data_IF_476156926983
#
_entry.id   IF_476156926983
#
_cell.length_a   1.000
_cell.length_b   1.000
_cell.length_c   1.000
_cell.angle_alpha   90.00
_cell.angle_beta   90.00
_cell.angle_gamma   90.00
#
_symmetry.space_group_name_H-M   'P 1'
#
loop_
_entity.id
_entity.type
_entity.pdbx_description
1 polymer ?
#
# COMPACT_ATOMS: atom_id res chain seq x y z
N UNK A 1 -13.70 -9.47 2.48
CA UNK A 1 -12.66 -9.63 3.50
C UNK A 1 -11.33 -9.28 2.32
N UNK A 2 -10.39 -8.58 2.45
CA UNK A 2 -9.36 -8.19 1.58
C UNK A 2 -7.97 -9.56 1.70
N UNK A 3 -8.12 -9.24 0.77
CA UNK A 3 -7.00 -11.12 0.49
C UNK A 3 -5.98 -10.60 -0.27
N UNK A 4 -5.65 -9.25 -0.93
CA UNK A 4 -4.43 -9.00 -1.71
C UNK A 4 -4.46 -7.59 -1.67
N UNK A 5 -2.74 -7.35 -1.59
CA UNK A 5 -2.59 -5.74 -1.62
C UNK A 5 -1.25 -5.50 -2.73
N UNK A 6 -1.60 -5.11 -3.47
CA UNK A 6 -0.87 -4.27 -5.07
C UNK A 6 -0.23 -3.35 -4.71
N UNK A 7 0.95 -2.92 -4.75
CA UNK A 7 1.16 -1.26 -4.82
C UNK A 7 2.17 -0.94 -5.59
N UNK A 8 2.11 0.14 -6.57
CA UNK A 8 2.86 0.43 -7.60
C UNK A 8 2.87 1.61 -7.36
N UNK A 9 4.23 2.51 -7.51
CA UNK A 9 4.92 3.78 -7.58
C UNK A 9 4.59 4.64 -6.11
N UNK A 10 4.73 4.06 -4.96
CA UNK A 10 4.45 4.76 -3.49
C UNK A 10 5.42 4.31 -2.59
N UNK A 11 5.58 5.40 -2.22
CA UNK A 11 7.16 5.78 -2.09
C UNK A 11 8.06 5.09 -2.38
N UNK A 12 8.44 4.14 -1.19
CA UNK A 12 9.86 3.46 -2.19
C UNK A 12 9.45 2.75 -2.88
N UNK A 13 8.38 1.80 -2.96
CA UNK A 13 8.17 0.54 -3.49
C UNK A 13 7.95 1.00 -5.15
N UNK A 14 8.16 0.41 -5.69
CA UNK A 14 8.11 0.44 -7.49
C UNK A 14 6.75 -0.44 -7.49
N UNK A 15 7.44 -1.68 -6.85
CA UNK A 15 6.05 -2.62 -7.67
C UNK A 15 6.48 -3.56 -5.82
N UNK A 16 5.06 -3.94 -5.26
CA UNK A 16 5.00 -5.05 -4.46
C UNK A 16 3.83 -6.08 -4.11
N UNK A 17 3.54 -6.92 -4.06
CA UNK A 17 2.71 -7.85 -4.08
C UNK A 17 2.40 -8.68 -2.88
N UNK A 18 1.33 -8.38 -2.37
CA UNK A 18 1.81 -9.10 -0.67
C UNK A 18 0.09 -9.79 -0.88
N UNK A 19 0.00 -11.00 -0.37
CA UNK A 19 -1.38 -11.94 -0.03
C UNK A 19 -1.81 -11.27 0.90
N UNK A 20 -2.73 -11.17 1.32
CA UNK A 20 -3.28 -11.09 2.66
C UNK A 20 -4.15 -11.80 3.24
N UNK A 21 -3.56 -12.62 4.11
CA UNK A 21 -4.53 -13.91 4.80
C UNK A 21 -5.08 -13.74 6.42
N UNK A 22 -5.63 -14.31 7.35
CA UNK A 22 -6.00 -14.10 8.58
C UNK A 22 -5.42 -13.17 9.08
N UNK A 23 -4.17 -12.84 9.15
CA UNK A 23 -3.35 -12.46 9.92
C UNK A 23 -2.03 -12.06 8.96
N UNK A 24 -1.46 -10.93 8.74
CA UNK A 24 -0.26 -10.58 8.26
C UNK A 24 1.15 -9.85 9.11
N UNK A 25 1.98 -10.10 9.45
CA UNK A 25 2.84 -9.31 10.13
C UNK A 25 4.21 -9.04 9.42
N UNK A 26 4.34 -7.17 9.33
CA UNK A 26 5.68 -7.00 8.62
C UNK A 26 6.61 -6.81 9.43
N UNK A 27 7.57 -7.56 9.02
CA UNK A 27 9.03 -7.42 9.61
C UNK A 27 10.07 -6.94 9.26
N UNK A 28 11.29 -6.64 9.85
CA UNK A 28 12.54 -5.69 9.03
C UNK A 28 13.30 -4.69 10.04
N UNK A 29 13.96 -4.12 9.11
CA UNK A 29 14.82 -2.97 9.46
C UNK A 29 14.12 -1.85 9.09
N UNK A 30 14.32 -0.45 10.60
CA UNK A 30 13.62 0.70 10.52
C UNK A 30 14.01 1.20 8.83
N UNK A 31 13.13 2.33 8.90
CA UNK A 31 12.61 1.96 7.48
C UNK A 31 12.47 1.38 5.84
N UNK A 32 12.43 -0.13 6.35
CA UNK A 32 12.07 -1.18 5.47
C UNK A 32 11.81 -1.08 4.58
N UNK A 33 10.19 -0.40 4.58
CA UNK A 33 8.95 -0.22 3.79
C UNK A 33 7.69 -0.86 4.61
N UNK A 34 7.89 -0.95 6.06
CA UNK A 34 7.15 -1.41 6.92
C UNK A 34 5.27 -0.36 7.26
N UNK A 35 5.96 0.61 7.92
CA UNK A 35 5.05 1.56 7.54
C UNK A 35 4.38 2.32 6.39
N UNK A 36 5.58 2.06 5.25
CA UNK A 36 4.72 2.33 4.15
C UNK A 36 3.67 1.67 4.04
N UNK A 37 4.06 0.00 3.60
CA UNK A 37 2.89 -1.07 3.51
C UNK A 37 1.56 -0.65 4.09
N UNK A 38 1.65 -0.38 5.57
CA UNK A 38 0.52 0.20 6.31
C UNK A 38 -0.03 1.25 5.50
N UNK A 39 0.77 2.51 5.22
CA UNK A 39 0.15 3.67 4.80
C UNK A 39 -0.71 3.50 3.29
N UNK A 40 -0.07 2.60 2.63
CA UNK A 40 -0.85 2.15 1.29
C UNK A 40 -1.95 1.63 1.44
N UNK A 41 -2.02 0.63 2.92
CA UNK A 41 -3.06 0.01 2.94
C UNK A 41 -4.30 1.15 3.38
N UNK A 42 -4.16 2.17 4.31
CA UNK A 42 -5.03 2.83 4.80
C UNK A 42 -5.64 3.45 3.73
N UNK A 43 -4.93 4.08 2.56
CA UNK A 43 -5.43 4.78 1.40
C UNK A 43 -6.45 4.19 0.52
N UNK A 44 -6.75 2.72 0.73
CA UNK A 44 -7.63 2.12 0.04
C UNK A 44 -9.16 2.62 0.75
N UNK A 45 -9.29 3.11 1.68
CA UNK A 45 -10.51 4.10 2.18
C UNK A 45 -10.67 5.10 1.95
N UNK A 46 -9.76 6.05 1.31
CA UNK A 46 -10.07 7.19 1.27
C UNK A 46 -9.90 7.66 -0.34
N UNK A 47 -10.93 8.59 -0.20
CA UNK A 47 -11.88 8.64 -2.13
C UNK A 47 -10.10 9.65 -2.85
N UNK A 48 -9.78 8.54 -3.53
CA UNK A 48 -9.24 9.12 -4.34
C UNK A 48 -9.81 10.57 -4.68
N UNK A 49 -9.21 11.84 -4.73
CA UNK A 49 -9.20 12.88 -5.68
C UNK A 49 -8.60 12.83 -7.04
N UNK A 50 -9.32 12.20 -7.98
CA UNK A 50 -8.74 12.28 -9.29
C UNK A 50 -9.13 13.52 -9.14
N UNK A 51 -7.58 14.26 -9.59
CA UNK A 51 -7.48 15.81 -10.08
C UNK A 51 -6.88 15.84 -11.51
N UNK A 52 -8.88 15.57 -12.01
CA UNK A 52 -9.12 15.14 -13.63
C UNK A 52 -8.78 16.90 -14.17
N UNK A 53 -7.63 17.26 -13.97
CA UNK A 53 -6.90 18.42 -14.92
C UNK A 53 -6.71 18.14 -16.51
N UNK A 54 -8.26 18.02 -17.07
CA UNK A 54 -8.05 17.53 -18.13
C UNK A 54 -8.07 19.03 -18.78
N UNK A 55 -6.76 19.22 -19.51
CA UNK A 55 -6.65 20.08 -20.41
C UNK A 55 -6.81 19.71 -22.07
#
# INVERSE_FOLDING_TARGET
>A
MLTRMLVRNFKRFGEIDIELGNSVVFIGPNNSGKTAALQALALWEKPSRRDDQQT
#
